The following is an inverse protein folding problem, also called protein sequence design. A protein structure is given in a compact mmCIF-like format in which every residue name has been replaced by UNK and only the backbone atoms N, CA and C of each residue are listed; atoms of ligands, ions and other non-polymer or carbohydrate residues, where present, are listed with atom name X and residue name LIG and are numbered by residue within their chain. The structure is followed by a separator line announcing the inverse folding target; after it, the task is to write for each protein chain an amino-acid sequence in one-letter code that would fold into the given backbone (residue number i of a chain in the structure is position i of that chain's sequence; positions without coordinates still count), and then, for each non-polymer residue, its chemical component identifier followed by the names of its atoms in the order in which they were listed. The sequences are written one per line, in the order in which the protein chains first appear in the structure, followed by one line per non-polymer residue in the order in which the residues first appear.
data_IF_710324640763
#
_entry.id   IF_710324640763
#
_cell.length_a   1.000
_cell.length_b   1.000
_cell.length_c   1.000
_cell.angle_alpha   90.00
_cell.angle_beta   90.00
_cell.angle_gamma   90.00
#
_symmetry.space_group_name_H-M   'P 1'
#
loop_
_entity.id
_entity.type
_entity.pdbx_description
1 polymer ?
#
# COMPACT_ATOMS: atom_id res chain seq x y z
N UNK A 1 26.22 -23.55 -50.60
CA UNK A 1 25.00 -23.03 -50.32
C UNK A 1 23.91 -23.53 -50.16
N UNK A 2 23.58 -24.37 -50.28
CA UNK A 2 22.01 -25.41 -49.75
C UNK A 2 22.09 -25.30 -48.66
N UNK A 3 22.82 -26.10 -47.94
CA UNK A 3 23.60 -26.65 -46.62
C UNK A 3 23.56 -25.62 -45.45
N UNK A 4 23.79 -24.36 -45.80
CA UNK A 4 23.75 -22.81 -44.91
C UNK A 4 22.55 -22.37 -45.13
N UNK A 5 21.83 -22.30 -46.24
CA UNK A 5 20.24 -21.89 -45.94
C UNK A 5 19.33 -22.41 -45.50
N UNK A 6 19.46 -23.76 -45.23
CA UNK A 6 18.85 -24.92 -44.65
C UNK A 6 19.51 -24.59 -42.45
N UNK A 7 20.82 -24.50 -42.58
CA UNK A 7 20.62 -23.89 -41.09
C UNK A 7 20.12 -22.68 -40.42
N UNK A 8 20.84 -21.68 -41.51
CA UNK A 8 19.96 -20.74 -41.40
C UNK A 8 18.68 -20.59 -40.77
N UNK A 9 17.50 -21.24 -41.76
CA UNK A 9 16.45 -21.32 -41.59
C UNK A 9 15.78 -22.45 -40.38
N UNK A 10 16.68 -23.37 -40.01
CA UNK A 10 16.41 -23.76 -38.40
C UNK A 10 17.00 -23.05 -37.48
N UNK A 11 17.70 -22.44 -37.53
CA UNK A 11 18.44 -21.55 -36.25
C UNK A 11 17.00 -20.03 -36.28
N UNK A 12 16.84 -19.27 -37.46
CA UNK A 12 15.65 -18.65 -37.41
C UNK A 12 14.43 -19.20 -36.81
N UNK A 13 14.12 -21.02 -36.73
CA UNK A 13 12.83 -22.07 -36.11
C UNK A 13 13.01 -21.80 -34.78
N UNK A 14 14.38 -21.66 -34.04
CA UNK A 14 15.12 -21.98 -32.54
C UNK A 14 14.75 -20.35 -31.90
N UNK A 15 15.44 -19.74 -32.72
CA UNK A 15 15.44 -18.17 -32.11
C UNK A 15 14.13 -17.85 -32.12
N UNK A 16 12.70 -18.35 -33.25
CA UNK A 16 11.51 -17.89 -32.50
C UNK A 16 10.85 -18.78 -31.48
N UNK A 17 10.83 -20.22 -31.47
CA UNK A 17 10.60 -21.00 -30.27
C UNK A 17 11.18 -20.22 -29.23
N UNK A 18 12.64 -19.96 -28.66
CA UNK A 18 13.40 -19.50 -27.40
C UNK A 18 12.38 -17.98 -27.54
N UNK A 19 12.36 -16.91 -27.63
CA UNK A 19 11.78 -16.09 -27.93
C UNK A 19 10.14 -16.33 -27.22
N UNK A 20 9.76 -17.61 -27.51
CA UNK A 20 8.19 -17.51 -27.05
C UNK A 20 8.66 -18.02 -25.56
N UNK A 21 9.37 -19.20 -25.58
CA UNK A 21 9.32 -19.96 -24.17
C UNK A 21 10.09 -18.71 -23.22
N UNK A 22 10.87 -17.58 -23.51
CA UNK A 22 11.01 -16.79 -23.36
C UNK A 22 10.27 -15.92 -22.23
N UNK A 23 9.05 -15.52 -23.17
CA UNK A 23 7.81 -14.57 -23.23
C UNK A 23 6.75 -15.51 -21.92
N UNK A 24 6.92 -16.73 -22.16
CA UNK A 24 5.78 -17.51 -21.04
C UNK A 24 6.93 -17.56 -19.83
N UNK A 25 7.94 -17.39 -19.67
CA UNK A 25 8.94 -17.46 -18.64
C UNK A 25 8.57 -16.08 -17.65
N UNK A 26 8.99 -15.30 -18.27
CA UNK A 26 8.21 -13.89 -18.31
C UNK A 26 6.98 -13.76 -17.69
N UNK A 27 5.88 -13.91 -17.71
CA UNK A 27 4.54 -14.62 -17.55
C UNK A 27 4.59 -14.98 -16.49
N UNK A 28 5.17 -16.20 -16.06
CA UNK A 28 4.67 -17.10 -15.51
C UNK A 28 5.87 -16.41 -13.79
N UNK A 29 7.04 -15.89 -13.99
CA UNK A 29 7.33 -14.76 -13.22
C UNK A 29 7.10 -13.59 -12.32
N UNK A 30 6.47 -13.35 -13.44
CA UNK A 30 5.23 -11.78 -12.94
C UNK A 30 4.16 -12.55 -12.63
N UNK A 31 3.55 -13.76 -12.68
CA UNK A 31 2.36 -14.31 -12.25
C UNK A 31 2.80 -15.27 -10.84
N UNK A 32 4.00 -15.37 -10.53
CA UNK A 32 4.55 -15.43 -8.94
C UNK A 32 4.76 -14.70 -8.00
N UNK A 33 5.43 -13.54 -8.80
CA UNK A 33 5.59 -12.03 -8.22
C UNK A 33 4.18 -11.64 -7.23
N UNK A 34 3.36 -11.65 -8.64
CA UNK A 34 1.59 -10.99 -7.94
C UNK A 34 1.52 -12.23 -6.78
N UNK A 35 1.36 -13.22 -6.63
CA UNK A 35 1.03 -14.19 -6.18
C UNK A 35 1.79 -13.64 -4.39
N UNK A 36 3.00 -13.47 -4.62
CA UNK A 36 4.41 -13.48 -3.42
C UNK A 36 3.49 -12.15 -2.90
N UNK A 37 2.44 -10.94 -3.40
CA UNK A 37 3.16 -9.45 -3.15
C UNK A 37 1.59 -9.41 -2.82
N UNK A 38 0.83 -10.31 -2.54
CA UNK A 38 -0.30 -10.16 -2.31
C UNK A 38 -0.56 -10.90 -0.59
N UNK A 39 -1.29 -10.12 0.17
CA UNK A 39 -1.58 -10.56 1.74
C UNK A 39 -2.86 -11.97 1.22
N UNK A 40 -2.26 -13.15 2.04
CA UNK A 40 -3.26 -14.75 1.72
C UNK A 40 -4.62 -14.19 2.41
N UNK A 41 -4.55 -13.87 3.43
CA UNK A 41 -5.96 -13.30 4.34
C UNK A 41 -6.87 -11.94 3.47
N UNK A 42 -6.55 -11.00 2.95
CA UNK A 42 -7.16 -9.88 2.65
C UNK A 42 -6.96 -9.27 1.30
N UNK A 43 -5.69 -10.17 0.39
CA UNK A 43 -5.69 -9.72 -0.67
C UNK A 43 -5.90 -8.62 -1.16
N UNK A 44 -5.03 -7.68 0.03
CA UNK A 44 -4.46 -6.29 -0.74
C UNK A 44 -2.95 -6.47 -0.64
N UNK A 45 -2.03 -5.37 -0.95
CA UNK A 45 -0.81 -6.13 -1.15
C UNK A 45 -0.40 -6.56 0.05
N UNK A 46 0.76 -7.14 0.55
CA UNK A 46 1.04 -7.64 1.56
C UNK A 46 2.54 -6.38 1.51
N UNK A 47 3.19 -6.70 2.81
CA UNK A 47 4.50 -5.57 3.21
C UNK A 47 5.65 -5.20 1.71
N UNK A 48 5.86 -6.14 0.69
CA UNK A 48 6.99 -6.16 -0.20
C UNK A 48 6.03 -6.22 -1.11
N UNK A 49 4.44 -5.66 -1.20
CA UNK A 49 4.22 -5.53 -2.98
C UNK A 49 3.93 -3.95 -1.98
N UNK A 50 3.55 -3.49 -1.26
CA UNK A 50 2.63 -2.39 -0.95
C UNK A 50 4.37 -1.31 -1.25
N UNK A 51 5.39 -1.50 -0.77
CA UNK A 51 6.68 -1.48 -0.69
C UNK A 51 7.02 -0.87 -2.05
N UNK A 52 6.96 -1.94 -3.36
CA UNK A 52 7.31 -2.00 -4.65
C UNK A 52 6.55 -0.57 -5.03
N UNK A 53 5.06 -1.09 -4.90
CA UNK A 53 3.96 0.16 -5.28
C UNK A 53 4.13 1.06 -5.04
N UNK A 54 4.52 1.69 -3.74
CA UNK A 54 4.21 2.94 -3.25
C UNK A 54 5.95 3.73 -3.63
N UNK A 55 6.98 2.95 -3.44
CA UNK A 55 7.98 3.28 -3.87
C UNK A 55 8.02 4.15 -5.95
N UNK A 56 7.47 3.19 -6.43
CA UNK A 56 7.20 3.06 -7.87
C UNK A 56 6.51 4.54 -8.20
N UNK A 57 5.78 5.30 -7.19
CA UNK A 57 5.07 6.73 -7.06
C UNK A 57 5.77 7.86 -6.92
N UNK A 58 6.58 7.30 -5.37
CA UNK A 58 7.72 8.09 -5.13
C UNK A 58 8.64 8.49 -5.81
N UNK A 59 9.58 7.73 -6.70
CA UNK A 59 10.09 7.89 -7.46
C UNK A 59 9.65 8.78 -8.64
N UNK A 60 8.70 8.51 -9.26
CA UNK A 60 7.48 9.10 -10.41
C UNK A 60 7.18 10.28 -9.60
N UNK A 61 7.08 10.91 -8.73
CA UNK A 61 6.87 12.24 -8.40
C UNK A 61 8.67 12.99 -7.68
N UNK A 62 9.85 12.29 -7.75
CA UNK A 62 10.85 12.69 -7.97
C UNK A 62 11.15 13.02 -9.27
N UNK A 63 10.51 12.63 -10.24
CA UNK A 63 10.79 12.62 -11.67
C UNK A 63 12.29 11.94 -11.87
N UNK A 64 13.09 10.73 -10.83
CA UNK A 64 14.12 10.04 -11.38
C UNK A 64 13.77 8.99 -12.49
N UNK A 65 12.74 9.18 -13.88
CA UNK A 65 12.89 8.56 -14.54
C UNK A 65 13.73 9.18 -16.19
N UNK A 66 14.75 8.63 -16.05
CA UNK A 66 16.04 8.32 -17.34
C UNK A 66 15.82 9.31 -18.56
N UNK A 67 15.34 10.56 -18.57
CA UNK A 67 15.75 11.57 -19.40
C UNK A 67 15.85 13.03 -19.04
N UNK A 68 17.11 13.53 -18.83
CA UNK A 68 17.58 14.80 -18.83
C UNK A 68 17.08 15.79 -19.47
N UNK A 69 15.98 17.15 -19.54
CA UNK A 69 15.93 17.76 -20.55
C UNK A 69 14.05 18.01 -20.84
N UNK A 70 13.35 17.13 -20.36
CA UNK A 70 11.82 17.61 -21.29
C UNK A 70 10.91 17.73 -19.90
N UNK A 71 10.56 18.75 -19.63
CA UNK A 71 9.90 19.11 -18.47
C UNK A 71 8.64 18.43 -19.27
N UNK A 72 8.16 17.34 -18.31
CA UNK A 72 6.95 16.82 -18.55
C UNK A 72 6.12 17.20 -17.35
N UNK A 73 5.21 17.59 -17.57
CA UNK A 73 3.77 17.75 -15.84
C UNK A 73 3.98 15.83 -15.22
N UNK A 74 4.78 16.72 -13.88
CA UNK A 74 4.93 15.65 -12.99
C UNK A 74 3.04 14.88 -13.09
N UNK A 75 3.58 13.68 -13.06
CA UNK A 75 1.53 12.95 -13.20
C UNK A 75 1.72 13.01 -11.76
N UNK A 76 2.39 12.70 -10.71
CA UNK A 76 2.37 12.94 -9.13
C UNK A 76 3.02 13.41 -9.03
N UNK A 77 1.80 14.70 -8.19
CA UNK A 77 2.63 15.56 -7.47
C UNK A 77 3.02 16.02 -6.33
N UNK A 78 2.21 15.39 -5.64
CA UNK A 78 2.11 14.79 -3.87
C UNK A 78 1.44 13.03 -3.67
N UNK A 79 2.30 12.78 -2.86
CA UNK A 79 1.67 11.70 -1.87
C UNK A 79 1.71 11.44 -0.90
N UNK A 80 0.45 10.98 -0.21
CA UNK A 80 0.45 10.89 1.64
C UNK A 80 0.20 9.53 1.87
N UNK A 81 0.88 9.15 2.67
CA UNK A 81 1.46 7.76 3.67
C UNK A 81 0.52 7.60 4.59
N UNK A 82 0.20 7.26 5.23
CA UNK A 82 -0.96 6.51 6.41
C UNK A 82 -0.99 4.83 6.68
N UNK A 83 -0.33 5.42 7.87
CA UNK A 83 -0.33 4.02 8.75
C UNK A 83 -1.02 3.84 9.66
N UNK A 84 -1.58 2.47 9.89
CA UNK A 84 -3.03 2.03 10.17
C UNK A 84 -2.75 1.41 11.57
N UNK A 85 -3.07 1.18 12.39
CA UNK A 85 -3.48 -0.20 13.72
C UNK A 85 -4.67 -0.25 13.80
N UNK A 86 -5.01 -1.46 13.49
CA UNK A 86 -6.65 -2.27 14.22
C UNK A 86 -6.27 -2.66 15.43
N UNK A 87 -7.24 -1.39 16.41
CA UNK A 87 -7.50 -1.54 17.62
C UNK A 87 -8.10 -2.69 17.74
N UNK A 88 -7.66 -3.22 19.03
CA UNK A 88 -8.38 -4.95 20.04
C UNK A 88 -8.35 -6.00 19.35
N UNK A 89 -7.65 -5.81 18.02
CA UNK A 89 -7.30 -7.60 17.27
C UNK A 89 -7.52 -8.55 18.49
N UNK A 90 -6.23 -8.75 19.29
CA UNK A 90 -6.24 -9.36 20.10
C UNK A 90 -7.25 -9.38 21.04
N UNK A 91 -8.17 -8.55 21.49
CA UNK A 91 -9.20 -8.71 22.12
C UNK A 91 -10.87 -9.62 21.65
N UNK A 92 -10.56 -9.35 20.12
CA UNK A 92 -11.34 -9.98 19.42
C UNK A 92 -10.92 -11.46 19.39
N UNK A 93 -9.73 -11.97 18.79
CA UNK A 93 -9.16 -12.86 19.16
C UNK A 93 -9.31 -13.61 20.40
N UNK A 94 -9.29 -13.32 21.26
CA UNK A 94 -8.92 -13.85 23.00
C UNK A 94 -10.92 -14.07 23.16
N UNK A 95 -11.39 -13.01 23.17
CA UNK A 95 -13.22 -13.54 23.24
C UNK A 95 -14.10 -14.00 22.51
N UNK A 96 -13.60 -13.82 21.04
CA UNK A 96 -14.06 -14.43 19.67
C UNK A 96 -13.73 -15.65 19.21
N UNK A 97 -12.43 -16.14 19.54
CA UNK A 97 -11.38 -16.50 18.83
C UNK A 97 -11.10 -16.01 17.11
N UNK A 98 -10.04 -16.72 16.63
CA UNK A 98 -9.29 -16.37 16.00
C UNK A 98 -10.07 -16.69 14.73
N UNK A 99 -11.47 -16.86 14.43
CA UNK A 99 -12.17 -16.61 13.07
C UNK A 99 -12.57 -15.72 12.83
N UNK A 100 -13.58 -15.00 14.24
CA UNK A 100 -13.82 -13.47 14.04
C UNK A 100 -12.57 -12.60 13.99
N UNK A 101 -11.36 -12.31 14.45
CA UNK A 101 -10.09 -11.52 14.47
C UNK A 101 -9.67 -11.80 13.05
N UNK A 102 -10.04 -12.96 12.28
CA UNK A 102 -10.03 -13.00 10.54
C UNK A 102 -10.84 -12.29 10.07
N UNK A 103 -11.81 -12.25 10.22
CA UNK A 103 -12.96 -11.97 9.87
C UNK A 103 -13.17 -11.04 10.13
N UNK A 104 -12.28 -9.61 10.71
CA UNK A 104 -12.78 -8.74 11.41
C UNK A 104 -11.21 -7.80 10.26
N UNK A 105 -10.15 -8.62 10.51
CA UNK A 105 -9.28 -7.63 9.27
C UNK A 105 -9.51 -8.47 7.84
N UNK A 106 -10.00 -8.97 7.14
CA UNK A 106 -10.57 -8.98 6.25
C UNK A 106 -12.29 -8.18 6.20
N UNK A 107 -12.50 -7.81 6.93
CA UNK A 107 -14.00 -6.44 7.00
C UNK A 107 -12.87 -5.16 6.96
N UNK A 108 -11.91 -5.51 7.61
CA UNK A 108 -11.10 -4.06 7.71
C UNK A 108 -10.40 -3.68 6.14
N UNK A 109 -9.76 -4.49 5.83
CA UNK A 109 -9.42 -4.60 4.16
C UNK A 109 -10.54 -4.39 3.46
N UNK A 110 -11.57 -4.70 3.60
CA UNK A 110 -12.28 -4.32 2.51
C UNK A 110 -12.88 -2.97 2.89
N UNK A 111 -13.22 -2.55 3.72
CA UNK A 111 -13.13 -0.81 4.16
C UNK A 111 -12.43 0.21 3.65
N UNK A 112 -10.78 -0.55 3.30
CA UNK A 112 -9.95 0.52 3.35
C UNK A 112 -9.72 0.37 1.67
N UNK A 113 -9.74 -1.02 0.92
CA UNK A 113 -10.20 -0.73 -0.62
C UNK A 113 -11.00 -0.03 -1.14
N UNK A 114 -12.42 -0.24 -0.34
CA UNK A 114 -13.29 -0.01 -1.04
C UNK A 114 -13.88 1.85 -0.49
N UNK A 115 -12.78 2.46 0.08
CA UNK A 115 -12.55 3.79 0.36
C UNK A 115 -11.87 4.61 -0.45
N UNK A 116 -11.02 3.84 -0.53
CA UNK A 116 -9.44 4.73 -1.49
C UNK A 116 -9.97 4.65 -3.06
N UNK A 117 -8.90 5.32 -3.82
CA UNK A 117 -9.09 5.43 -5.37
C UNK A 117 -8.34 4.17 -5.72
N UNK A 118 -8.75 3.56 -6.79
CA UNK A 118 -7.92 2.53 -7.60
C UNK A 118 -6.12 2.82 -8.05
N UNK A 119 -5.97 4.16 -7.83
CA UNK A 119 -4.50 4.54 -8.15
C UNK A 119 -3.61 3.79 -6.51
N UNK A 120 -4.55 4.04 -5.81
CA UNK A 120 -3.86 4.31 -4.28
C UNK A 120 -3.72 2.89 -4.55
N UNK A 121 -2.49 2.89 -3.38
CA UNK A 121 -1.76 1.60 -2.82
C UNK A 121 -2.42 1.21 -1.45
N UNK A 122 -2.88 0.15 -1.13
CA UNK A 122 -3.08 -0.66 -0.11
C UNK A 122 -2.47 -1.82 0.69
N UNK A 123 -2.14 -2.06 1.69
CA UNK A 123 -0.60 -3.06 1.95
C UNK A 123 -1.27 -2.96 3.43
N UNK A 124 -1.20 -4.47 4.10
CA UNK A 124 -1.16 -5.26 5.12
C UNK A 124 0.39 -4.97 5.43
N UNK A 125 1.04 -4.30 6.37
CA UNK A 125 2.56 -4.29 6.32
C UNK A 125 2.69 -5.36 7.91
N UNK A 126 1.62 -5.49 8.90
CA UNK A 126 1.84 -6.55 9.79
C UNK A 126 0.69 -7.26 10.46
N UNK A 127 0.51 -8.18 11.59
CA UNK A 127 -0.66 -8.79 12.16
C UNK A 127 -2.02 -7.64 11.60
N UNK A 128 -2.16 -6.69 12.30
CA UNK A 128 -3.25 -5.75 12.67
C UNK A 128 -2.71 -4.87 11.90
N UNK A 129 -1.56 -4.57 11.11
CA UNK A 129 -0.94 -3.26 10.54
C UNK A 129 -1.38 -3.09 9.37
N UNK A 130 -1.91 -2.08 8.83
CA UNK A 130 -2.09 -1.84 7.83
C UNK A 130 -1.39 -0.30 6.96
N UNK A 131 -0.95 -0.64 5.64
CA UNK A 131 -0.14 1.24 5.59
C UNK A 131 -1.05 1.74 4.13
N UNK A 132 -1.29 2.83 3.89
CA UNK A 132 -2.07 3.19 2.64
C UNK A 132 -0.66 4.46 1.93
N UNK A 133 -0.56 4.01 0.30
CA UNK A 133 -0.04 5.33 -0.19
C UNK A 133 -1.30 5.95 -0.85
N UNK A 134 -1.60 7.40 -0.39
CA UNK A 134 -2.55 7.83 -1.90
C UNK A 134 -1.93 9.10 -2.37
N UNK A 135 -2.04 8.80 -3.74
CA UNK A 135 -1.41 9.23 -4.83
C UNK A 135 -2.15 10.54 -5.45
N UNK A 136 -1.67 11.94 -5.56
CA UNK A 136 -2.05 13.40 -5.67
C UNK A 136 -2.54 13.50 -4.59
N UNK A 137 -2.07 13.19 -3.58
CA UNK A 137 -3.06 14.09 -2.28
C UNK A 137 -1.70 14.34 -1.63
N UNK A 138 -2.85 15.66 -1.13
CA UNK A 138 -1.60 16.49 0.32
C UNK A 138 -2.29 16.25 2.08
N UNK A 139 -2.08 17.03 2.54
CA UNK A 139 -2.57 16.97 4.13
C UNK A 139 -3.48 16.76 4.09
N UNK A 140 -4.34 17.36 3.71
CA UNK A 140 -6.57 17.72 4.07
C UNK A 140 -6.74 16.81 3.65
N UNK A 141 -6.29 16.25 1.99
CA UNK A 141 -6.86 15.07 1.45
C UNK A 141 -6.81 13.34 2.42
N UNK A 142 -5.74 13.55 2.84
CA UNK A 142 -5.41 12.85 3.76
C UNK A 142 -5.78 12.22 4.50
N UNK A 143 -5.82 13.39 5.53
CA UNK A 143 -6.94 13.68 6.45
C UNK A 143 -8.56 13.30 6.46
N UNK A 144 -8.92 13.73 5.44
CA UNK A 144 -10.51 13.03 4.92
C UNK A 144 -10.54 11.82 4.70
N UNK A 145 -9.77 11.32 4.12
CA UNK A 145 -10.03 9.93 4.03
C UNK A 145 -9.86 9.10 4.70
N UNK A 146 -8.33 9.16 5.65
CA UNK A 146 -8.52 8.93 7.37
C UNK A 146 -9.64 8.88 7.83
N UNK A 147 -10.48 9.95 7.93
CA UNK A 147 -11.69 10.20 8.61
C UNK A 147 -12.98 9.13 8.10
N UNK A 148 -12.89 9.19 6.75
CA UNK A 148 -13.64 8.61 5.99
C UNK A 148 -13.79 6.58 6.28
N UNK A 149 -12.25 6.17 6.52
CA UNK A 149 -12.09 4.76 6.84
C UNK A 149 -12.56 4.68 8.29
N UNK A 150 -12.21 5.97 8.86
CA UNK A 150 -12.23 5.71 10.48
C UNK A 150 -13.91 5.23 10.70
N UNK A 151 -14.88 6.26 10.01
CA UNK A 151 -16.12 5.89 10.28
C UNK A 151 -16.79 4.83 9.34
N UNK A 152 -15.76 4.38 8.75
CA UNK A 152 -16.24 2.89 7.54
C UNK A 152 -15.76 1.94 8.50
N UNK A 153 -14.69 2.00 9.48
CA UNK A 153 -14.18 0.99 10.61
C UNK A 153 -15.04 0.33 11.44
N UNK A 154 -15.88 1.76 12.29
CA UNK A 154 -16.95 1.23 13.21
C UNK A 154 -18.47 1.01 13.14
N UNK A 155 -18.48 1.00 11.64
CA UNK A 155 -19.86 0.13 10.98
C UNK A 155 -19.39 -1.27 10.71
N UNK A 156 -18.31 -1.93 10.69
CA UNK A 156 -18.07 -3.28 10.47
C UNK A 156 -18.53 -4.32 11.68
N UNK A 157 -19.46 -5.53 11.30
CA UNK A 157 -19.76 -6.17 11.95
C UNK A 157 -19.27 -7.39 11.69
N UNK A 158 -18.76 -8.31 12.89
CA UNK A 158 -18.62 -9.70 12.71
C UNK A 158 -19.12 -10.43 13.37
N UNK A 159 -20.69 -9.96 12.92
CA UNK A 159 -21.58 -11.20 12.91
C UNK A 159 -22.64 -11.09 14.63
N UNK A 160 -23.50 -12.34 14.83
CA UNK A 160 -24.48 -12.33 16.02
C UNK A 160 -23.81 -12.03 17.38
N UNK A 161 -22.53 -12.60 17.80
CA UNK A 161 -22.19 -12.63 18.95
C UNK A 161 -21.54 -12.10 19.42
N UNK A 162 -20.95 -10.66 18.55
CA UNK A 162 -19.86 -9.44 18.61
C UNK A 162 -20.70 -7.68 18.71
N UNK A 163 -22.34 -8.38 19.03
CA UNK A 163 -22.85 -7.05 19.08
C UNK A 163 -22.44 -6.03 19.83
N UNK A 164 -21.49 -6.41 21.00
CA UNK A 164 -21.01 -5.00 21.29
C UNK A 164 -19.65 -4.95 21.12
N UNK A 165 -19.22 -5.15 20.67
CA UNK A 165 -17.91 -5.08 20.24
C UNK A 165 -17.60 -3.97 19.04
N UNK A 166 -17.39 -2.43 18.94
CA UNK A 166 -16.97 -1.43 18.24
C UNK A 166 -15.57 -2.25 17.84
N UNK A 167 -15.35 -2.15 16.08
CA UNK A 167 -14.62 -1.78 15.91
C UNK A 167 -13.73 -0.75 15.16
N UNK A 168 -12.69 -0.26 15.44
CA UNK A 168 -11.81 0.83 15.57
C UNK A 168 -10.40 0.75 15.29
N UNK A 169 -9.51 1.81 15.01
CA UNK A 169 -8.47 1.58 14.50
C UNK A 169 -7.93 2.92 14.61
N UNK A 170 -6.31 3.54 14.96
CA UNK A 170 -5.76 4.48 14.76
C UNK A 170 -5.20 4.71 13.55
N UNK A 171 -4.57 5.60 13.05
CA UNK A 171 -4.02 6.41 12.10
C UNK A 171 -3.30 7.52 12.24
N UNK A 172 -2.02 7.43 11.35
CA UNK A 172 -1.14 8.63 11.58
C UNK A 172 -0.81 8.39 10.13
N UNK A 173 -0.31 9.47 9.81
CA UNK A 173 -0.73 10.06 8.88
C UNK A 173 0.94 11.77 7.98
N UNK A 174 1.10 11.22 7.02
CA UNK A 174 2.15 12.32 6.62
C UNK A 174 1.91 12.61 4.97
N UNK A 175 2.11 13.75 4.86
CA UNK A 175 1.72 14.67 3.08
C UNK A 175 2.95 15.01 2.86
N UNK A 176 3.76 14.61 1.89
CA UNK A 176 4.77 15.20 0.59
C UNK A 176 4.13 16.10 -0.35
N UNK A 177 5.06 16.48 -0.77
CA UNK A 177 4.66 17.18 -2.10
C UNK A 177 6.06 17.69 -3.29
N UNK A 178 5.85 17.46 -4.99
CA UNK A 178 7.28 18.01 -5.20
C UNK A 178 7.50 19.12 -5.46
N UNK A 179 7.04 20.05 -5.07
CA UNK A 179 7.73 21.43 -5.20
C UNK A 179 8.55 22.16 -4.08
N UNK A 180 7.96 21.43 -2.37
CA UNK A 180 8.39 21.72 -1.35
C UNK A 180 10.13 22.08 -1.87
N UNK A 181 10.73 23.34 -1.32
CA UNK A 181 11.79 23.82 -1.32
C UNK A 181 12.85 23.17 -0.97
N UNK A 182 12.69 22.18 0.37
CA UNK A 182 13.20 21.08 1.05
C UNK A 182 13.01 19.64 0.04
N UNK A 183 13.71 20.13 -0.96
CA UNK A 183 14.14 18.76 -1.92
C UNK A 183 15.09 17.81 -0.90
N UNK A 184 14.51 16.91 0.47
CA UNK A 184 14.63 15.95 1.30
C UNK A 184 14.58 14.88 0.05
N UNK A 185 15.51 13.95 -0.36
CA UNK A 185 15.49 13.03 -0.55
C UNK A 185 14.38 11.88 0.04
N UNK A 186 13.22 12.09 -0.12
CA UNK A 186 12.05 11.40 0.76
C UNK A 186 12.25 9.83 0.26
N UNK A 187 12.45 8.79 1.47
CA UNK A 187 13.19 7.89 2.13
C UNK A 187 11.16 7.46 2.22
N UNK A 188 11.06 6.44 1.35
CA UNK A 188 9.46 5.77 1.92
C UNK A 188 9.58 5.47 3.64
N UNK A 189 10.43 4.72 3.52
CA UNK A 189 10.80 4.09 5.30
C UNK A 189 10.62 4.99 5.95
N UNK A 190 11.38 6.50 5.66
CA UNK A 190 11.00 7.78 6.45
C UNK A 190 9.42 8.70 6.77
N UNK A 191 8.71 8.07 5.62
CA UNK A 191 7.61 8.42 5.42
C UNK A 191 6.74 7.58 6.34
N UNK A 192 6.89 6.32 5.93
CA UNK A 192 6.26 5.06 7.27
C UNK A 192 6.42 5.25 8.33
N UNK A 193 7.49 5.66 8.82
CA UNK A 193 8.36 5.85 10.27
C UNK A 193 7.31 6.99 10.92
N UNK A 194 7.37 7.95 10.22
CA UNK A 194 6.86 9.43 10.85
C UNK A 194 5.97 9.08 10.71
N UNK A 195 4.70 8.64 9.93
CA UNK A 195 3.49 7.96 10.01
C UNK A 195 2.79 7.13 11.27
N UNK A 196 4.02 5.90 11.60
CA UNK A 196 3.72 5.48 12.89
C UNK A 196 3.78 6.16 13.59
N UNK A 197 5.26 7.06 14.15
CA UNK A 197 5.08 7.19 14.98
C UNK A 197 4.48 8.74 15.55
N UNK A 198 3.91 9.17 14.88
CA UNK A 198 2.54 10.22 14.67
C UNK A 198 1.36 9.37 15.43
N UNK A 199 0.88 7.97 14.86
CA UNK A 199 -0.23 7.14 15.63
C UNK A 199 -0.21 6.84 16.80
N UNK A 200 1.50 6.11 17.05
CA UNK A 200 1.53 5.54 18.36
C UNK A 200 2.07 6.35 19.30
N UNK A 201 2.22 7.92 19.10
CA UNK A 201 2.16 9.32 20.52
C UNK A 201 1.16 9.46 20.71
N UNK A 202 -0.12 9.91 19.50
CA UNK A 202 -1.44 10.13 19.56
C UNK A 202 -1.87 8.99 20.57
N UNK A 203 -1.59 7.54 20.39
CA UNK A 203 -2.73 6.39 20.75
C UNK A 203 -2.03 6.23 22.16
N UNK A 204 -0.74 6.47 22.58
CA UNK A 204 0.02 7.04 24.31
C UNK A 204 -1.09 8.03 24.74
N UNK A 205 -0.90 9.30 24.15
CA UNK A 205 -1.53 10.46 24.85
C UNK A 205 -2.94 10.79 25.12
N UNK A 206 -3.62 10.11 23.96
CA UNK A 206 -5.66 10.46 23.46
C UNK A 206 -5.99 9.15 23.37
N UNK A 207 -5.57 7.82 24.15
CA UNK A 207 -6.15 6.65 23.33
C UNK A 207 -6.48 6.48 21.90
N UNK A 208 -7.07 4.95 22.32
CA UNK A 208 -7.46 4.61 20.72
C UNK A 208 -8.45 5.30 19.54
N UNK A 209 -8.21 4.87 18.59
CA UNK A 209 -9.27 5.55 17.65
C UNK A 209 -8.77 6.95 17.25
N UNK A 210 -7.51 7.28 17.19
CA UNK A 210 -6.63 8.39 16.91
C UNK A 210 -6.76 8.59 15.44
N UNK A 211 -7.17 9.87 14.84
CA UNK A 211 -6.25 10.21 13.49
C UNK A 211 -5.18 11.84 14.20
N UNK A 212 -3.90 11.63 13.41
CA UNK A 212 -3.36 12.10 13.69
C UNK A 212 -2.74 12.85 12.24
N UNK A 213 -1.75 13.74 12.09
CA UNK A 213 -1.02 14.40 10.64
C UNK A 213 0.20 13.94 11.52
N UNK A 214 1.82 13.71 11.00
CA UNK A 214 3.16 13.88 11.82
C UNK A 214 3.19 15.76 11.82
N UNK A 215 2.84 16.38 10.77
CA UNK A 215 2.71 17.89 11.06
C UNK A 215 2.48 18.28 12.35
N UNK A 216 1.10 17.45 13.10
CA UNK A 216 0.66 18.16 14.21
C UNK A 216 1.51 17.28 15.64
N UNK A 217 2.16 16.87 15.60
CA UNK A 217 3.00 16.43 16.80
C UNK A 217 4.49 16.86 16.73
N UNK A 218 4.71 17.72 15.72
CA UNK A 218 6.04 18.55 15.43
C UNK A 218 6.30 19.58 16.03
N UNK A 219 4.84 20.67 16.16
CA UNK A 219 4.71 21.88 17.03
C UNK A 219 4.54 21.42 18.57
#
# INVERSE_FOLDING_TARGET
MQKLKLEIKKLKADIRQLKKELVLSEQERLAYQRVSERDSLTDVYNRHGFIREAERFLNEMKGERQHPGKRRSLVVGNIAVIFIDVDDLKKANDVFGHAVGDQYIKSFAAVLTKTVRSIDVVGRWGGDEFAIALVNAGEAEALRVAKKLQSGVTKIKLGKKTKNFVCSASFGFIAVDSDSQKRVNYNLFDLIEKADKAMYEAKIKRGKGVIVSFSDIME
#
